data_IF_960078645122
#
_entry.id   IF_960078645122
#
_cell.length_a   1.000
_cell.length_b   1.000
_cell.length_c   1.000
_cell.angle_alpha   90.00
_cell.angle_beta   90.00
_cell.angle_gamma   90.00
#
_symmetry.space_group_name_H-M   'P 1'
#
loop_
_entity.id
_entity.type
_entity.pdbx_description
1 polymer ?
#
# COMPACT_ATOMS: atom_id res chain seq x y z
N UNK A 1 -2.06 11.62 -17.84
CA UNK A 1 -1.85 10.06 -16.91
C UNK A 1 -0.71 11.00 -16.12
N UNK A 2 -0.87 11.22 -14.63
CA UNK A 2 -0.05 11.82 -13.39
C UNK A 2 1.26 10.76 -13.26
N UNK A 3 2.55 11.05 -13.65
CA UNK A 3 3.31 10.29 -13.55
C UNK A 3 3.47 9.68 -12.24
N UNK A 4 3.23 8.39 -12.06
CA UNK A 4 3.57 7.35 -11.27
C UNK A 4 4.85 7.64 -10.74
N UNK A 5 4.90 7.95 -9.37
CA UNK A 5 6.59 7.96 -8.89
C UNK A 5 6.57 6.17 -8.26
N UNK A 6 8.17 6.13 -8.33
CA UNK A 6 8.54 4.91 -7.82
C UNK A 6 9.08 4.94 -6.06
N UNK A 7 8.51 3.87 -5.80
CA UNK A 7 8.81 3.62 -4.14
C UNK A 7 9.18 2.82 -3.91
N UNK A 8 10.40 2.33 -3.01
CA UNK A 8 11.16 1.36 -2.42
C UNK A 8 10.54 1.08 -1.23
N UNK A 9 10.31 0.10 -0.79
CA UNK A 9 10.41 -0.66 0.20
C UNK A 9 11.49 -1.57 0.78
N UNK A 10 12.62 -1.39 1.60
CA UNK A 10 13.66 -2.05 2.05
C UNK A 10 13.55 -2.72 3.57
N UNK A 11 13.83 -4.11 3.70
CA UNK A 11 14.43 -5.10 4.78
C UNK A 11 15.69 -4.28 5.36
N UNK A 12 15.38 -3.85 6.69
CA UNK A 12 16.84 -3.47 7.17
C UNK A 12 17.03 -4.32 8.74
N UNK A 13 18.52 -4.82 8.10
CA UNK A 13 18.97 -5.09 9.37
C UNK A 13 20.10 -4.41 9.69
N UNK A 14 21.38 -5.32 10.48
CA UNK A 14 22.82 -4.75 10.83
C UNK A 14 23.51 -4.34 9.74
N UNK A 15 22.99 -4.56 8.18
CA UNK A 15 24.04 -3.93 7.27
C UNK A 15 22.77 -2.91 6.75
N UNK A 16 23.77 -1.36 7.26
CA UNK A 16 22.93 -0.52 6.33
C UNK A 16 23.12 -0.25 4.95
N UNK A 17 24.60 -0.50 4.57
CA UNK A 17 25.16 -0.29 3.66
C UNK A 17 23.85 -0.67 1.99
N UNK A 18 23.28 -2.02 2.47
CA UNK A 18 22.24 -2.50 1.86
C UNK A 18 21.30 -1.36 0.79
N UNK A 19 21.01 -0.32 1.70
CA UNK A 19 19.81 0.87 1.17
C UNK A 19 20.30 1.75 0.52
N UNK A 20 21.78 2.17 0.64
CA UNK A 20 22.15 2.80 -0.78
C UNK A 20 22.73 2.01 -1.76
N UNK A 21 23.34 1.25 -1.97
CA UNK A 21 23.60 0.06 -2.35
C UNK A 21 22.40 -0.30 -3.45
N UNK A 22 21.43 -0.75 -3.00
CA UNK A 22 19.89 -0.74 -3.66
C UNK A 22 19.67 0.33 -4.76
N UNK A 23 19.80 1.54 -4.07
CA UNK A 23 19.40 2.93 -4.41
C UNK A 23 20.09 3.52 -5.96
N UNK A 24 21.46 2.80 -5.43
CA UNK A 24 22.58 3.64 -6.63
C UNK A 24 21.89 2.67 -7.94
N UNK A 25 22.01 1.40 -7.77
CA UNK A 25 21.67 0.07 -8.32
C UNK A 25 20.39 0.33 -9.11
N UNK A 26 19.42 0.89 -8.52
CA UNK A 26 18.07 0.92 -9.40
C UNK A 26 18.14 2.52 -10.09
N UNK A 27 19.13 3.31 -9.98
CA UNK A 27 19.73 5.20 -10.36
C UNK A 27 20.63 4.57 -11.60
N UNK A 28 21.35 3.61 -11.56
CA UNK A 28 22.19 2.92 -12.61
C UNK A 28 21.08 2.39 -13.82
N UNK A 29 20.25 1.67 -13.42
CA UNK A 29 18.84 1.54 -14.06
C UNK A 29 17.78 2.60 -14.57
N UNK A 30 18.26 3.44 -14.50
CA UNK A 30 17.41 4.50 -14.96
C UNK A 30 15.92 4.83 -14.16
N UNK A 31 15.92 4.22 -13.41
CA UNK A 31 15.07 3.96 -12.05
C UNK A 31 15.12 5.05 -10.58
N UNK A 32 14.66 5.96 -10.41
CA UNK A 32 14.52 6.98 -9.51
C UNK A 32 13.61 6.87 -8.76
N UNK A 33 13.85 6.52 -7.42
CA UNK A 33 12.96 6.65 -6.30
C UNK A 33 12.78 7.75 -5.93
N UNK A 34 11.02 8.10 -5.50
CA UNK A 34 10.81 8.90 -5.12
C UNK A 34 10.52 8.88 -3.19
N UNK A 35 10.51 7.88 -2.85
CA UNK A 35 10.16 7.35 -1.75
C UNK A 35 10.83 6.22 -1.48
N UNK A 36 11.92 5.79 -0.23
CA UNK A 36 12.08 4.98 0.60
C UNK A 36 12.11 4.50 1.77
N UNK A 37 10.99 3.70 2.10
CA UNK A 37 10.08 2.81 3.35
C UNK A 37 11.21 2.00 3.95
N UNK A 38 12.02 2.21 5.16
CA UNK A 38 12.85 1.13 5.64
C UNK A 38 11.71 0.24 7.05
N UNK A 39 12.00 -1.16 6.92
CA UNK A 39 10.98 -1.99 6.94
C UNK A 39 12.20 -2.66 8.57
N UNK A 40 11.74 -2.52 9.78
CA UNK A 40 12.88 -3.47 10.39
C UNK A 40 12.29 -3.33 12.30
N UNK A 41 12.76 -4.13 12.94
CA UNK A 41 12.40 -4.06 14.04
C UNK A 41 13.32 -3.20 15.06
N UNK A 42 12.58 -3.45 16.16
CA UNK A 42 12.88 -2.37 17.59
C UNK A 42 14.96 -2.72 18.00
N UNK A 43 15.31 -3.28 17.01
CA UNK A 43 16.58 -4.06 17.38
C UNK A 43 17.20 -2.19 17.87
N UNK A 44 17.88 -2.53 18.95
CA UNK A 44 18.84 -0.97 19.47
C UNK A 44 19.62 -0.44 18.64
N UNK A 45 20.40 -1.51 17.89
CA UNK A 45 21.82 -1.15 17.03
C UNK A 45 21.45 -0.70 15.81
N UNK A 46 20.18 -1.42 15.15
CA UNK A 46 19.18 -0.46 13.94
C UNK A 46 19.00 0.60 14.12
N UNK A 47 18.57 0.55 15.50
CA UNK A 47 17.66 2.14 15.86
C UNK A 47 19.08 3.47 16.01
N UNK A 48 19.71 3.10 16.53
CA UNK A 48 20.86 4.30 17.17
C UNK A 48 21.65 4.27 16.30
N UNK A 49 21.74 3.53 15.86
CA UNK A 49 23.46 2.89 14.50
C UNK A 49 23.25 3.01 13.11
N UNK A 50 22.49 1.78 12.72
CA UNK A 50 22.33 2.09 11.01
C UNK A 50 21.59 3.09 10.46
N UNK A 51 20.31 3.31 11.30
CA UNK A 51 18.97 4.56 10.93
C UNK A 51 19.83 5.67 10.61
N UNK A 52 20.39 6.35 11.45
CA UNK A 52 21.10 8.03 11.86
C UNK A 52 22.22 7.77 10.65
N UNK A 53 23.02 6.56 10.15
CA UNK A 53 24.60 6.72 9.25
C UNK A 53 23.44 6.24 8.07
N UNK A 54 22.17 6.14 8.12
CA UNK A 54 21.67 5.87 6.16
C UNK A 54 20.87 7.16 6.22
N UNK A 55 20.34 8.25 7.25
CA UNK A 55 19.53 9.12 7.12
C UNK A 55 21.31 10.13 6.59
N UNK A 56 21.99 9.99 7.36
CA UNK A 56 23.35 11.16 7.17
C UNK A 56 24.03 10.78 5.32
N UNK A 57 24.00 9.69 5.32
CA UNK A 57 24.03 9.09 3.57
C UNK A 57 23.15 9.39 2.79
N UNK A 58 21.83 9.77 3.36
CA UNK A 58 20.74 9.60 2.23
C UNK A 58 20.58 11.51 2.04
N UNK A 59 20.71 11.78 3.16
CA UNK A 59 20.28 13.73 3.09
C UNK A 59 22.21 14.14 2.14
N UNK A 60 23.33 13.82 2.34
CA UNK A 60 24.05 13.97 1.20
C UNK A 60 23.90 13.48 -0.12
N UNK A 61 23.57 12.69 -0.49
CA UNK A 61 23.57 12.10 -1.82
C UNK A 61 21.86 12.30 -2.40
N UNK A 62 21.22 12.02 -1.92
CA UNK A 62 19.65 11.88 -2.65
C UNK A 62 18.62 12.97 -2.17
N UNK A 63 19.21 14.26 -1.06
CA UNK A 63 18.21 15.02 -0.91
C UNK A 63 17.96 15.64 -2.07
N UNK A 64 18.83 16.54 -2.63
CA UNK A 64 18.89 17.72 -3.69
C UNK A 64 18.32 17.03 -4.75
N UNK A 65 18.26 15.73 -5.19
CA UNK A 65 17.52 14.83 -6.52
C UNK A 65 16.38 14.57 -6.45
N UNK A 66 15.92 15.33 -4.87
CA UNK A 66 13.85 15.22 -4.33
C UNK A 66 13.77 14.03 -4.48
N UNK A 67 14.66 13.04 -3.48
CA UNK A 67 14.00 11.74 -3.01
C UNK A 67 14.12 12.12 -1.27
N UNK A 68 13.34 11.48 -1.03
CA UNK A 68 12.82 11.23 0.39
C UNK A 68 13.06 9.68 1.31
N UNK A 69 13.64 9.70 2.18
CA UNK A 69 13.59 8.48 3.47
C UNK A 69 12.51 8.55 4.21
N UNK A 70 12.15 7.87 4.47
CA UNK A 70 10.82 7.39 5.47
C UNK A 70 11.80 6.25 6.50
N UNK A 71 12.22 6.05 7.32
CA UNK A 71 13.05 5.55 7.82
C UNK A 71 12.09 4.55 9.30
N UNK A 72 11.49 5.84 10.50
CA UNK A 72 10.49 5.50 11.30
C UNK A 72 9.24 4.92 11.10
N UNK A 73 8.59 4.48 9.74
CA UNK A 73 7.17 4.40 9.41
C UNK A 73 7.01 3.08 9.55
N UNK A 74 7.81 2.05 9.23
CA UNK A 74 7.75 0.70 9.73
C UNK A 74 8.42 -0.08 10.87
N UNK A 75 9.07 0.52 11.54
CA UNK A 75 9.04 0.05 12.69
C UNK A 75 8.35 -1.13 13.56
N UNK A 76 8.63 -2.55 13.75
CA UNK A 76 7.67 -3.38 14.84
C UNK A 76 8.19 -2.98 16.16
N UNK A 77 7.73 -2.92 17.01
CA UNK A 77 7.59 -2.41 18.91
C UNK A 77 8.63 -4.16 18.90
N UNK A 78 8.53 -5.19 18.43
CA UNK A 78 9.46 -6.42 18.70
C UNK A 78 10.92 -5.93 18.63
N UNK A 79 11.85 -6.56 18.91
CA UNK A 79 13.42 -6.42 18.56
C UNK A 79 13.78 -7.32 17.79
N UNK A 80 12.76 -8.59 17.79
CA UNK A 80 13.10 -9.55 16.53
C UNK A 80 12.01 -10.27 16.38
N UNK A 81 11.98 -10.89 15.04
CA UNK A 81 10.45 -11.77 14.70
C UNK A 81 11.06 -13.59 15.18
N UNK A 82 10.42 -13.49 16.01
CA UNK A 82 9.99 -15.22 16.51
C UNK A 82 9.15 -15.68 16.30
N UNK A 83 8.35 -15.54 16.05
CA UNK A 83 6.95 -16.24 15.52
C UNK A 83 6.25 -15.77 14.96
N UNK A 84 5.50 -16.60 14.21
CA UNK A 84 3.89 -16.43 13.22
C UNK A 84 3.48 -15.15 12.74
N UNK A 85 3.01 -14.83 14.28
CA UNK A 85 2.32 -13.67 15.12
C UNK A 85 3.09 -12.36 14.74
N UNK A 86 4.43 -12.28 15.22
CA UNK A 86 5.12 -11.38 14.60
C UNK A 86 5.49 -10.67 13.09
N UNK A 87 5.79 -12.07 12.41
CA UNK A 87 5.67 -12.26 11.20
C UNK A 87 4.60 -11.33 10.31
N UNK A 88 3.36 -11.78 10.83
CA UNK A 88 1.91 -11.03 10.51
C UNK A 88 1.36 -9.69 10.99
N UNK A 89 2.54 -9.29 11.93
CA UNK A 89 2.43 -7.97 12.44
C UNK A 89 3.33 -7.32 11.38
N UNK A 90 4.59 -7.53 11.45
CA UNK A 90 5.17 -7.15 10.23
C UNK A 90 4.19 -6.76 8.67
N UNK A 91 3.64 -7.75 8.29
CA UNK A 91 2.54 -8.06 7.15
C UNK A 91 1.76 -6.80 7.38
N UNK A 92 0.82 -6.81 8.31
CA UNK A 92 -0.19 -5.80 8.87
C UNK A 92 0.37 -4.54 8.37
N UNK A 93 1.69 -4.16 9.53
CA UNK A 93 2.53 -2.80 9.40
C UNK A 93 2.71 -2.48 7.88
N UNK A 94 3.60 -3.00 7.45
CA UNK A 94 3.73 -3.03 5.44
C UNK A 94 3.34 -2.95 4.95
N UNK A 95 1.54 -3.68 4.37
CA UNK A 95 0.69 -3.50 4.04
C UNK A 95 -0.45 -2.34 4.24
N UNK A 96 -0.09 -1.43 5.11
CA UNK A 96 -0.65 -0.27 5.50
C UNK A 96 0.08 0.95 4.95
N UNK A 97 1.29 1.27 4.49
CA UNK A 97 2.02 1.63 3.87
C UNK A 97 2.12 1.44 2.64
N UNK A 98 1.94 0.16 1.88
CA UNK A 98 1.48 -0.34 0.78
C UNK A 98 0.01 0.43 -0.12
N UNK A 99 -0.33 0.42 0.85
CA UNK A 99 -2.21 0.73 0.80
C UNK A 99 -1.84 2.69 0.62
N UNK A 100 -1.26 2.76 0.98
CA UNK A 100 -0.74 4.35 1.18
C UNK A 100 -0.32 4.61 -0.64
N UNK A 101 0.63 3.80 -0.76
CA UNK A 101 1.08 3.78 -2.42
C UNK A 101 1.06 3.58 -3.20
N UNK A 102 -0.42 2.63 -3.79
CA UNK A 102 -1.22 1.84 -4.61
C UNK A 102 -1.12 2.73 -5.95
N UNK A 103 -0.85 3.97 -5.85
CA UNK A 103 -1.45 4.38 -7.06
C UNK A 103 -0.19 4.53 -7.91
N UNK A 104 1.83 3.96 -6.80
CA UNK A 104 3.05 4.45 -7.61
C UNK A 104 3.47 2.90 -7.90
N UNK A 105 4.51 3.49 -8.31
CA UNK A 105 5.05 1.90 -9.22
C UNK A 105 6.09 1.68 -7.44
N UNK A 106 5.50 0.40 -7.21
CA UNK A 106 6.34 -0.60 -5.68
C UNK A 106 7.84 -1.08 -6.32
N UNK A 107 8.86 -0.96 -5.42
CA UNK A 107 9.55 -2.01 -5.66
C UNK A 107 10.21 -2.76 -4.32
N UNK A 108 10.34 -3.27 -3.90
CA UNK A 108 10.78 -4.26 -2.97
C UNK A 108 12.57 -4.95 -2.83
N UNK A 109 13.11 -4.56 -2.04
CA UNK A 109 14.51 -4.98 -1.74
C UNK A 109 14.36 -5.83 -0.68
N UNK A 110 14.67 -7.06 -1.28
CA UNK A 110 15.38 -8.17 -0.09
C UNK A 110 16.52 -8.14 0.25
N UNK A 111 17.41 -7.12 0.41
CA UNK A 111 18.86 -7.29 0.41
C UNK A 111 19.21 -6.92 1.81
N UNK A 112 18.24 -6.87 3.15
CA UNK A 112 18.44 -6.25 4.21
C UNK A 112 17.64 -7.38 5.62
N UNK A 113 17.68 -7.18 6.47
CA UNK A 113 17.16 -7.50 7.72
C UNK A 113 16.70 -9.10 7.74
N UNK A 114 16.56 -9.88 8.81
CA UNK A 114 15.99 -11.07 8.85
C UNK A 114 15.36 -11.82 7.11
N UNK A 115 15.95 -13.08 7.61
CA UNK A 115 15.43 -13.38 5.51
C UNK A 115 13.70 -13.89 6.25
N UNK A 116 13.10 -14.13 6.87
CA UNK A 116 11.62 -14.21 7.25
C UNK A 116 11.34 -12.80 6.81
N UNK A 117 11.54 -11.39 6.77
CA UNK A 117 11.46 -10.69 6.51
C UNK A 117 11.47 -10.60 4.85
N UNK A 118 12.58 -10.75 4.68
CA UNK A 118 12.50 -10.42 3.44
C UNK A 118 11.59 -11.49 2.63
N UNK A 119 11.34 -12.65 2.96
CA UNK A 119 9.97 -13.41 2.51
C UNK A 119 8.67 -12.94 2.75
N UNK A 120 8.01 -12.45 3.76
CA UNK A 120 6.84 -11.44 4.22
C UNK A 120 7.20 -10.71 3.14
N UNK A 121 7.87 -9.93 2.96
CA UNK A 121 8.23 -8.39 1.86
C UNK A 121 7.71 -9.42 0.52
N UNK A 122 8.24 -10.21 0.40
CA UNK A 122 8.10 -10.60 -0.86
C UNK A 122 6.81 -11.89 -1.47
N UNK A 123 6.45 -12.28 -0.44
CA UNK A 123 4.26 -12.40 -0.59
C UNK A 123 3.59 -11.30 -0.82
N UNK A 124 4.11 -10.11 0.37
CA UNK A 124 3.34 -8.65 0.08
C UNK A 124 3.62 -7.93 -1.62
N UNK A 125 4.77 -8.50 -1.65
CA UNK A 125 4.70 -8.10 -3.71
C UNK A 125 4.17 -8.56 -4.20
N UNK A 126 4.17 -9.60 -4.17
CA UNK A 126 2.73 -10.56 -5.02
C UNK A 126 1.61 -10.13 -4.77
N UNK A 127 1.02 -9.91 -3.35
CA UNK A 127 -0.51 -9.66 -3.22
C UNK A 127 -0.15 -8.11 -3.61
N UNK A 128 0.22 -7.15 -3.68
CA UNK A 128 0.18 -5.83 -3.74
C UNK A 128 0.40 -5.55 -5.04
N UNK A 129 0.80 -6.59 -6.00
CA UNK A 129 1.01 -6.03 -7.49
C UNK A 129 2.12 -5.19 -7.51
N UNK A 130 2.85 -5.19 -6.41
CA UNK A 130 4.75 -4.94 -6.74
C UNK A 130 5.15 -4.60 -8.23
N UNK A 131 5.83 -3.83 -8.67
CA UNK A 131 6.07 -3.69 -10.24
C UNK A 131 7.50 -4.78 -9.80
N UNK A 132 8.35 -5.21 -8.98
CA UNK A 132 9.46 -5.73 -9.27
C UNK A 132 9.71 -6.38 -7.37
N UNK A 133 10.47 -7.25 -7.35
CA UNK A 133 11.08 -7.79 -6.45
C UNK A 133 12.64 -7.87 -6.84
N UNK A 134 13.50 -6.60 -6.02
CA UNK A 134 14.89 -6.45 -6.00
C UNK A 134 15.62 -7.39 -5.15
N UNK A 135 17.19 -7.87 -5.40
CA UNK A 135 18.43 -7.90 -4.50
C UNK A 135 19.46 -7.48 -5.40
N UNK A 136 20.28 -6.54 -4.54
CA UNK A 136 21.20 -5.71 -4.90
C UNK A 136 22.56 -6.90 -4.29
N UNK A 137 23.27 -7.38 -5.49
CA UNK A 137 24.64 -7.81 -5.16
C UNK A 137 25.76 -7.11 -5.10
N UNK A 138 27.00 -7.17 -4.29
CA UNK A 138 28.58 -6.61 -4.43
C UNK A 138 29.21 -7.17 -3.89
N UNK A 139 30.12 -6.80 -4.12
CA UNK A 139 31.53 -7.91 -4.20
C UNK A 139 31.63 -8.09 -2.65
N UNK A 140 31.73 -10.09 -2.41
CA UNK A 140 31.81 -10.27 -1.30
C UNK A 140 32.85 -9.37 -0.08
N UNK A 141 33.61 -9.27 -0.41
CA UNK A 141 34.58 -7.98 0.35
C UNK A 141 33.77 -6.91 1.09
N UNK A 142 32.83 -6.38 0.37
CA UNK A 142 31.66 -5.32 0.44
C UNK A 142 31.08 -5.45 1.44
N UNK A 143 30.27 -7.10 0.81
CA UNK A 143 29.26 -6.91 1.37
C UNK A 143 29.35 -7.87 2.86
N UNK A 144 30.60 -8.15 3.03
CA UNK A 144 31.22 -8.20 4.77
C UNK A 144 31.29 -7.26 5.37
N UNK A 145 32.07 -6.04 4.93
CA UNK A 145 32.51 -5.28 5.67
C UNK A 145 30.72 -3.73 5.53
N UNK A 146 29.78 -4.26 5.07
CA UNK A 146 28.62 -3.57 5.18
C UNK A 146 28.12 -3.54 6.40
N UNK A 147 28.78 -4.02 7.18
CA UNK A 147 28.08 -4.44 8.76
C UNK A 147 28.08 -3.13 9.37
N UNK A 148 27.30 -2.80 10.04
CA UNK A 148 27.66 -1.73 10.83
C UNK A 148 28.30 -1.83 11.90
N UNK A 149 28.94 -2.86 12.41
CA UNK A 149 29.99 -2.90 13.41
C UNK A 149 31.87 -2.69 12.68
N UNK A 150 31.72 -3.15 11.41
CA UNK A 150 32.71 -2.86 10.56
C UNK A 150 33.03 -1.50 10.13
N UNK A 151 31.47 -0.59 9.60
CA UNK A 151 31.22 0.44 8.90
C UNK A 151 31.95 1.59 9.81
N UNK A 152 31.67 1.70 11.54
CA UNK A 152 31.76 1.96 12.33
C UNK A 152 33.39 2.39 12.78
N UNK A 153 34.33 0.93 12.62
CA UNK A 153 35.56 1.58 12.63
C UNK A 153 36.66 1.76 11.33
N UNK A 154 35.66 1.99 10.20
CA UNK A 154 36.49 2.22 9.04
C UNK A 154 36.45 3.96 8.72
N UNK A 155 37.76 4.42 8.11
CA UNK A 155 38.02 5.65 7.75
C UNK A 155 36.81 6.52 7.04
N UNK A 156 36.61 7.33 6.96
CA UNK A 156 35.16 7.90 5.98
C UNK A 156 35.05 7.59 4.72
N UNK A 157 36.10 8.10 3.90
CA UNK A 157 36.61 7.38 2.63
C UNK A 157 36.15 6.03 2.28
N UNK A 158 36.82 5.10 2.90
CA UNK A 158 36.36 3.72 2.72
C UNK A 158 35.29 3.52 2.84
N UNK A 159 34.71 4.11 4.23
CA UNK A 159 32.94 3.88 4.23
C UNK A 159 32.08 3.96 3.29
N UNK A 160 32.78 5.40 2.78
CA UNK A 160 32.02 6.07 1.17
C UNK A 160 31.86 4.71 -0.10
N UNK A 161 33.16 4.20 0.00
CA UNK A 161 32.74 3.26 -1.04
C UNK A 161 32.52 1.62 -0.92
N UNK A 162 32.13 1.32 0.59
CA UNK A 162 31.22 0.55 0.63
C UNK A 162 30.09 0.61 0.53
N UNK A 163 29.40 2.24 1.29
CA UNK A 163 27.97 2.21 0.90
C UNK A 163 27.76 2.78 -0.51
N UNK A 164 28.40 2.90 -1.30
CA UNK A 164 28.48 2.94 -2.76
C UNK A 164 29.25 2.21 -3.38
N UNK A 165 29.01 0.78 -3.46
CA UNK A 165 30.36 0.44 -4.45
C UNK A 165 30.06 -0.03 -5.85
N UNK A 166 30.91 0.98 -6.59
CA UNK A 166 31.14 1.41 -8.25
C UNK A 166 30.55 -0.49 -8.70
N UNK A 167 31.11 -1.58 -8.72
CA UNK A 167 30.57 -2.51 -9.01
C UNK A 167 29.15 -3.04 -7.87
N UNK A 168 28.10 -3.51 -8.71
CA UNK A 168 27.20 -3.72 -7.82
C UNK A 168 26.47 -4.08 -9.44
N UNK A 169 25.45 -5.37 -8.91
CA UNK A 169 24.15 -5.94 -9.75
C UNK A 169 23.04 -5.97 -8.76
N UNK A 170 21.86 -5.58 -9.88
CA UNK A 170 20.65 -5.56 -9.38
C UNK A 170 20.04 -6.70 -10.58
N UNK A 171 19.39 -7.66 -9.84
CA UNK A 171 18.62 -8.69 -9.62
C UNK A 171 17.60 -8.22 -9.51
N UNK A 172 16.29 -8.49 -10.82
CA UNK A 172 15.01 -8.07 -10.62
C UNK A 172 13.80 -9.88 -10.64
N UNK A 173 13.16 -10.08 -9.36
CA UNK A 173 12.62 -11.61 -9.29
C UNK A 173 11.28 -10.65 -10.43
N UNK A 174 10.53 -11.59 -10.77
CA UNK A 174 9.53 -10.91 -11.23
C UNK A 174 8.16 -11.65 -10.13
N UNK A 175 7.73 -10.17 -10.38
CA UNK A 175 6.11 -10.38 -9.63
C UNK A 175 4.97 -11.13 -10.50
N UNK A 176 4.32 -12.29 -10.19
CA UNK A 176 3.28 -12.72 -11.70
C UNK A 176 1.91 -12.30 -10.47
N UNK A 177 1.78 -11.52 -9.36
CA UNK A 177 0.41 -11.52 -9.04
C UNK A 177 -0.57 -12.60 -8.38
N UNK A 178 -0.37 -13.76 -7.16
CA UNK A 178 -1.56 -14.67 -6.58
C UNK A 178 -2.68 -14.53 -6.96
N UNK A 179 -3.11 -13.68 -7.88
CA UNK A 179 -4.98 -12.98 -7.72
C UNK A 179 -5.54 -13.73 -7.69
N UNK A 180 -4.85 -14.94 -8.72
CA UNK A 180 -5.72 -15.97 -8.63
C UNK A 180 -6.40 -17.47 -7.62
N UNK A 181 -5.17 -16.98 -6.60
CA UNK A 181 -5.41 -18.10 -5.30
C UNK A 181 -6.40 -16.97 -4.38
N UNK A 182 -6.09 -15.93 -4.66
CA UNK A 182 -6.92 -14.54 -3.24
C UNK A 182 -8.45 -14.84 -2.96
N UNK A 183 -9.33 -14.80 -4.48
CA UNK A 183 -10.53 -15.19 -4.10
C UNK A 183 -10.67 -16.39 -3.06
N UNK A 184 -10.20 -17.57 -3.47
CA UNK A 184 -10.12 -19.25 -3.03
C UNK A 184 -9.56 -18.87 -1.33
N UNK A 185 -8.91 -18.24 -1.21
CA UNK A 185 -8.09 -17.61 0.21
C UNK A 185 -9.39 -17.35 1.16
N UNK A 186 -10.08 -16.55 0.47
CA UNK A 186 -10.68 -14.87 0.97
C UNK A 186 -12.02 -15.86 1.37
N UNK A 187 -12.88 -16.45 0.32
CA UNK A 187 -14.00 -17.73 0.29
C UNK A 187 -13.43 -18.48 1.01
N UNK A 188 -12.85 -19.39 1.87
CA UNK A 188 -12.17 -19.74 2.91
C UNK A 188 -12.40 -19.57 4.22
N UNK A 189 -11.79 -18.55 3.82
CA UNK A 189 -11.73 -17.24 5.36
C UNK A 189 -12.92 -16.48 6.01
N UNK A 190 -13.81 -16.70 4.85
CA UNK A 190 -15.02 -16.21 5.11
C UNK A 190 -15.99 -17.18 5.94
N UNK A 191 -15.54 -18.04 5.92
CA UNK A 191 -16.41 -19.90 5.84
C UNK A 191 -17.33 -20.03 4.75
N UNK A 192 -17.10 -19.79 3.08
CA UNK A 192 -18.54 -19.96 2.56
C UNK A 192 -18.07 -21.57 2.28
N UNK A 193 -18.88 -22.01 1.24
CA UNK A 193 -18.79 -23.23 1.45
C UNK A 193 -17.26 -24.07 1.06
N UNK A 194 -16.88 -25.14 1.50
CA UNK A 194 -15.92 -25.66 1.30
C UNK A 194 -15.67 -26.03 -0.01
N UNK A 195 -16.67 -26.95 -0.40
CA UNK A 195 -16.94 -27.79 -1.93
C UNK A 195 -16.38 -26.58 -3.37
N UNK A 196 -16.96 -25.17 -2.90
CA UNK A 196 -16.27 -24.04 -4.20
C UNK A 196 -14.97 -24.27 -4.21
N UNK A 197 -14.18 -24.55 -2.95
CA UNK A 197 -12.66 -23.95 -3.04
C UNK A 197 -11.67 -25.57 -3.29
N UNK A 198 -10.68 -25.07 -3.98
CA UNK A 198 -10.08 -26.05 -4.94
C UNK A 198 -9.49 -26.58 -3.50
N UNK A 199 -9.32 -27.93 -4.30
CA UNK A 199 -8.76 -29.03 -3.15
C UNK A 199 -7.19 -28.34 -2.08
N UNK A 200 -6.10 -28.27 -3.47
CA UNK A 200 -4.72 -27.53 -3.26
C UNK A 200 -5.03 -26.37 -2.44
N UNK A 201 -5.83 -25.15 -2.24
CA UNK A 201 -5.94 -24.39 -1.77
C UNK A 201 -6.26 -24.50 -0.39
N UNK A 202 -7.35 -25.28 -0.20
CA UNK A 202 -7.70 -26.00 1.43
C UNK A 202 -6.73 -26.82 2.37
N UNK A 203 -5.64 -27.44 1.47
CA UNK A 203 -4.91 -28.58 1.73
C UNK A 203 -3.60 -27.34 2.70
N UNK A 204 -3.33 -26.50 1.67
CA UNK A 204 -2.36 -25.44 1.98
C UNK A 204 -3.18 -24.31 3.37
N UNK A 205 -3.90 -24.11 3.31
CA UNK A 205 -4.87 -22.94 4.40
C UNK A 205 -4.58 -24.15 6.01
N UNK A 206 -4.63 -24.98 5.73
CA UNK A 206 -4.76 -26.05 6.94
C UNK A 206 -3.61 -26.60 7.53
N UNK A 207 -2.26 -26.91 6.84
CA UNK A 207 -0.90 -26.76 6.70
C UNK A 207 -0.33 -25.92 7.56
N UNK A 208 -0.60 -24.17 6.97
CA UNK A 208 -0.67 -23.15 7.69
C UNK A 208 -1.29 -22.78 8.63
N UNK A 209 -2.03 -23.51 9.00
CA UNK A 209 -3.21 -22.85 10.71
C UNK A 209 -3.61 -21.92 10.40
N UNK A 210 -4.20 -21.80 9.11
CA UNK A 210 -5.16 -20.58 8.64
C UNK A 210 -6.24 -21.01 9.01
N UNK A 211 -7.04 -22.27 8.81
CA UNK A 211 -8.15 -23.35 9.09
C UNK A 211 -7.36 -24.16 9.93
N UNK A 212 -9.10 -24.44 10.95
CA UNK A 212 -9.07 -25.69 11.58
C UNK A 212 -9.24 -26.99 11.02
N UNK A 213 -9.62 -27.85 12.01
CA UNK A 213 -9.80 -29.22 11.29
C UNK A 213 -11.07 -29.59 10.47
N UNK A 214 -12.18 -28.54 11.14
CA UNK A 214 -13.33 -27.74 10.94
C UNK A 214 -13.73 -26.94 9.52
N UNK A 215 -12.70 -26.54 9.33
CA UNK A 215 -12.67 -25.42 7.34
C UNK A 215 -12.99 -24.10 8.76
N UNK A 216 -12.76 -23.71 9.57
CA UNK A 216 -12.97 -22.75 10.12
C UNK A 216 -11.79 -21.81 10.66
N UNK A 217 -11.45 -20.38 10.23
CA UNK A 217 -10.67 -19.68 10.15
C UNK A 217 -9.70 -19.69 11.81
N UNK A 218 -8.90 -20.05 12.02
CA UNK A 218 -8.18 -19.64 13.28
C UNK A 218 -8.28 -18.30 13.36
N UNK A 219 -7.55 -17.56 14.52
CA UNK A 219 -7.23 -16.76 15.05
C UNK A 219 -5.97 -15.75 13.88
N UNK A 220 -5.28 -16.80 13.47
CA UNK A 220 -4.10 -16.35 12.73
C UNK A 220 -4.89 -15.95 10.97
N UNK A 221 -6.20 -17.17 10.89
CA UNK A 221 -6.70 -16.81 9.61
C UNK A 221 -7.52 -15.66 9.55
N UNK A 222 -8.34 -15.02 10.24
CA UNK A 222 -8.74 -14.30 10.92
C UNK A 222 -8.19 -13.04 10.70
N UNK A 223 -6.78 -12.66 10.98
CA UNK A 223 -5.77 -11.66 11.18
C UNK A 223 -5.15 -11.30 9.58
N UNK A 224 -5.68 -12.81 9.00
CA UNK A 224 -5.12 -12.56 7.30
C UNK A 224 -6.00 -12.60 6.63
N UNK A 225 -7.51 -12.70 7.18
CA UNK A 225 -8.75 -12.38 6.31
C UNK A 225 -8.69 -10.79 6.07
N UNK A 226 -8.47 -10.09 7.36
CA UNK A 226 -8.72 -9.05 7.51
C UNK A 226 -7.87 -8.11 6.53
N UNK A 227 -6.29 -8.58 6.25
CA UNK A 227 -5.37 -7.97 5.50
C UNK A 227 -5.79 -7.99 4.04
N UNK A 228 -6.70 -9.24 3.83
CA UNK A 228 -6.70 -9.80 2.12
C UNK A 228 -7.78 -8.97 1.72
N UNK A 229 -8.96 -8.79 2.80
CA UNK A 229 -10.13 -8.33 2.47
C UNK A 229 -10.41 -6.49 2.29
N UNK A 230 -9.13 -6.05 2.42
CA UNK A 230 -8.76 -5.39 2.32
C UNK A 230 -8.27 -4.64 1.21
N UNK A 231 -7.62 -5.50 0.21
CA UNK A 231 -7.19 -5.54 -0.82
C UNK A 231 -7.81 -5.51 -2.36
N UNK A 232 -8.83 -6.36 -1.81
CA UNK A 232 -10.17 -6.49 -2.81
C UNK A 232 -10.93 -5.34 -2.81
N UNK A 233 -11.23 -4.56 -1.91
CA UNK A 233 -12.48 -3.48 -1.89
C UNK A 233 -11.71 -2.52 -2.64
N UNK A 234 -10.20 -2.19 -3.16
CA UNK A 234 -10.01 -1.12 -4.08
C UNK A 234 -10.63 -0.80 -5.28
N UNK A 235 -11.76 -0.02 -5.38
CA UNK A 235 -12.43 0.18 -7.11
C UNK A 235 -11.12 0.70 -7.87
N UNK A 236 -10.67 -0.18 -9.17
CA UNK A 236 -9.57 0.82 -9.80
C UNK A 236 -10.38 2.66 -9.90
N UNK A 237 -8.87 3.28 -10.33
CA UNK A 237 -9.30 4.66 -10.13
C UNK A 237 -10.16 4.90 -11.35
N UNK A 238 -10.92 5.76 -12.08
CA UNK A 238 -11.34 6.13 -13.28
C UNK A 238 -9.88 7.14 -14.05
N UNK A 239 -9.98 6.33 -15.06
CA UNK A 239 -9.41 6.67 -16.14
C UNK A 239 -9.52 8.58 -16.67
N UNK A 240 -10.77 8.99 -16.40
CA UNK A 240 -11.24 10.33 -16.99
C UNK A 240 -11.59 10.91 -15.80
N UNK A 241 -12.16 12.56 -15.74
CA UNK A 241 -12.81 13.35 -15.25
C UNK A 241 -14.48 12.68 -15.20
N UNK A 242 -14.97 12.88 -14.01
CA UNK A 242 -16.13 12.56 -13.95
C UNK A 242 -17.34 13.59 -15.29
N UNK A 243 -18.22 13.15 -15.36
CA UNK A 243 -19.05 13.24 -16.49
C UNK A 243 -20.02 14.02 -15.65
N UNK A 244 -20.37 15.35 -15.80
CA UNK A 244 -21.28 16.33 -15.33
C UNK A 244 -22.75 15.79 -15.96
N UNK A 245 -23.65 15.97 -15.47
CA UNK A 245 -24.91 15.19 -16.07
C UNK A 245 -26.34 15.97 -15.05
N UNK A 246 -26.59 17.42 -15.49
CA UNK A 246 -27.57 18.16 -14.75
C UNK A 246 -28.61 18.82 -15.73
N UNK A 247 -29.80 18.87 -15.49
CA UNK A 247 -30.40 19.99 -16.72
C UNK A 247 -29.79 21.43 -16.01
N UNK A 248 -30.04 21.84 -17.77
CA UNK A 248 -29.24 23.38 -17.69
C UNK A 248 -30.01 24.42 -16.85
N UNK A 249 -31.45 24.25 -16.46
CA UNK A 249 -32.29 25.01 -16.11
C UNK A 249 -32.27 24.77 -14.20
N UNK A 250 -31.64 23.65 -13.92
CA UNK A 250 -31.42 23.25 -12.60
C UNK A 250 -30.73 24.61 -11.49
N UNK A 251 -29.48 24.58 -12.53
CA UNK A 251 -28.56 25.33 -11.19
C UNK A 251 -29.10 26.87 -10.51
N UNK A 252 -29.58 27.76 -11.12
CA UNK A 252 -30.28 29.12 -10.16
C UNK A 252 -30.64 28.48 -9.02
N UNK A 253 -31.40 27.41 -8.65
CA UNK A 253 -31.97 26.61 -7.49
C UNK A 253 -31.43 26.49 -6.76
N UNK A 254 -30.14 25.47 -7.59
CA UNK A 254 -29.23 24.76 -6.49
C UNK A 254 -29.17 25.34 -4.96
N UNK A 255 -28.64 24.41 -4.03
CA UNK A 255 -28.01 24.70 -2.43
C UNK A 255 -26.98 25.47 -2.29
N UNK A 256 -26.91 26.50 -1.58
CA UNK A 256 -26.09 27.47 -1.88
C UNK A 256 -24.66 26.16 -1.30
N UNK A 257 -23.36 26.52 -2.01
CA UNK A 257 -22.53 25.57 -2.06
C UNK A 257 -22.25 24.56 -2.92
N UNK A 258 -23.61 24.62 -3.57
CA UNK A 258 -23.72 22.91 -4.20
C UNK A 258 -22.23 22.63 -5.56
N UNK A 259 -22.16 24.14 -5.83
CA UNK A 259 -20.58 23.83 -6.81
C UNK A 259 -19.47 23.34 -6.38
N UNK A 260 -19.33 23.66 -5.10
CA UNK A 260 -17.96 23.78 -4.44
C UNK A 260 -17.87 22.02 -3.93
N UNK A 261 -19.49 21.61 -3.26
CA UNK A 261 -19.30 20.03 -3.10
C UNK A 261 -19.35 19.46 -4.20
N UNK A 262 -20.09 19.28 -5.30
CA UNK A 262 -19.79 19.23 -6.96
C UNK A 262 -18.08 19.41 -7.53
N UNK A 263 -17.15 19.85 -6.69
CA UNK A 263 -16.28 20.20 -7.09
C UNK A 263 -15.20 19.34 -6.16
N UNK A 264 -15.69 19.02 -5.00
CA UNK A 264 -14.86 18.30 -4.10
C UNK A 264 -15.70 16.43 -4.64
N UNK A 265 -16.17 16.28 -4.67
CA UNK A 265 -17.26 15.31 -5.42
C UNK A 265 -16.24 14.65 -6.74
N UNK A 266 -15.72 16.01 -7.58
CA UNK A 266 -15.33 15.49 -8.78
C UNK A 266 -13.85 14.96 -8.84
N UNK A 267 -13.24 15.40 -7.74
CA UNK A 267 -11.71 15.37 -7.51
C UNK A 267 -11.45 13.75 -6.83
N UNK A 268 -12.63 12.75 -6.41
CA UNK A 268 -12.41 11.89 -5.88
C UNK A 268 -12.31 10.81 -7.32
N UNK A 269 -11.46 9.87 -7.04
CA UNK A 269 -10.53 9.26 -8.25
C UNK A 269 -11.49 8.09 -8.42
N UNK A 270 -12.62 7.84 -7.72
CA UNK A 270 -13.46 6.54 -8.03
C UNK A 270 -14.64 7.00 -8.67
N UNK A 271 -15.31 8.15 -9.01
CA UNK A 271 -16.45 8.73 -9.66
C UNK A 271 -16.10 8.63 -11.12
N UNK A 272 -17.38 8.28 -11.72
CA UNK A 272 -17.14 8.41 -13.37
C UNK A 272 -18.40 9.20 -13.84
N UNK A 273 -19.43 9.44 -13.12
CA UNK A 273 -20.60 10.35 -13.02
C UNK A 273 -21.47 10.71 -12.06
N UNK A 274 -21.84 12.20 -12.26
CA UNK A 274 -22.62 12.93 -11.25
C UNK A 274 -23.69 13.06 -12.30
N UNK A 275 -24.75 12.97 -11.89
CA UNK A 275 -26.34 12.88 -12.21
C UNK A 275 -27.23 14.05 -11.51
N UNK A 276 -27.79 14.83 -11.88
CA UNK A 276 -28.67 15.12 -11.03
C UNK A 276 -30.21 14.80 -10.84
N UNK A 277 -30.65 14.62 -9.52
CA UNK A 277 -32.08 13.67 -9.51
C UNK A 277 -33.72 15.03 -9.51
N UNK A 278 -33.33 15.56 -8.14
CA UNK A 278 -34.42 15.98 -8.00
C UNK A 278 -34.27 17.07 -6.73
N UNK A 279 -34.74 17.87 -5.95
CA UNK A 279 -34.53 19.33 -5.16
C UNK A 279 -35.63 18.58 -4.22
N UNK A 280 -35.02 18.77 -2.68
CA UNK A 280 -35.95 17.91 -1.75
C UNK A 280 -35.89 19.10 -0.97
N UNK A 281 -36.58 19.47 0.26
CA UNK A 281 -36.94 19.97 1.42
C UNK A 281 -36.30 18.87 2.86
N UNK A 282 -35.26 19.26 2.51
CA UNK A 282 -34.20 18.21 3.69
C UNK A 282 -32.51 18.85 4.59
N UNK A 283 -32.86 19.11 5.61
CA UNK A 283 -31.63 19.76 6.40
C UNK A 283 -30.32 19.60 6.18
N UNK A 284 -30.38 18.32 5.59
CA UNK A 284 -29.20 16.90 5.99
C UNK A 284 -27.86 17.30 4.49
N UNK A 285 -27.11 17.42 4.49
CA UNK A 285 -26.20 16.54 3.61
C UNK A 285 -25.64 14.85 4.02
N UNK A 286 -26.34 14.27 2.95
CA UNK A 286 -25.87 12.71 3.70
C UNK A 286 -25.80 11.61 2.40
N UNK A 287 -25.28 10.66 2.65
CA UNK A 287 -25.13 9.66 1.43
C UNK A 287 -26.68 8.46 2.11
N UNK A 288 -27.32 8.32 0.94
CA UNK A 288 -28.43 8.04 1.15
C UNK A 288 -28.90 6.21 0.70
N UNK A 289 -28.58 6.20 -0.61
CA UNK A 289 -28.35 4.32 -0.26
C UNK A 289 -27.33 4.40 -1.35
N UNK A 290 -27.03 2.86 -1.48
CA UNK A 290 -26.43 2.17 -2.31
C UNK A 290 -26.76 1.01 -3.12
N UNK A 291 -26.41 1.27 -4.40
CA UNK A 291 -26.73 0.43 -5.72
C UNK A 291 -25.78 -0.54 -5.54
N UNK A 292 -26.21 -1.60 -5.99
CA UNK A 292 -25.74 -3.21 -6.50
C UNK A 292 -24.73 -2.94 -7.96
N UNK A 293 -25.41 -1.90 -8.74
CA UNK A 293 -25.01 -1.10 -10.08
C UNK A 293 -23.27 -0.59 -9.49
N UNK A 294 -23.10 -0.02 -8.40
CA UNK A 294 -21.82 0.37 -8.28
C UNK A 294 -21.71 2.39 -8.19
N UNK A 295 -23.33 2.13 -8.00
CA UNK A 295 -23.64 3.94 -7.85
C UNK A 295 -24.10 3.82 -6.58
N UNK A 296 -24.35 5.02 -5.96
CA UNK A 296 -24.81 5.41 -4.92
C UNK A 296 -25.42 6.97 -4.97
N UNK A 297 -26.65 6.65 -4.07
CA UNK A 297 -28.11 7.89 -4.33
C UNK A 297 -27.00 9.07 -3.02
N UNK A 298 -27.15 10.53 -2.88
CA UNK A 298 -26.70 11.03 -1.94
C UNK A 298 -27.90 12.08 -2.35
N UNK A 299 -27.29 13.52 -0.67
CA UNK A 299 -27.82 14.67 -1.58
C UNK A 299 -27.08 15.50 -0.38
N UNK A 300 -26.86 16.63 -0.87
CA UNK A 300 -26.34 18.03 -0.75
C UNK A 300 -27.22 19.03 -0.23
N UNK A 301 -27.34 19.35 1.32
CA UNK A 301 -27.93 20.86 1.87
C UNK A 301 -27.21 21.80 2.09
N UNK A 302 -28.17 22.86 2.22
CA UNK A 302 -27.59 24.13 2.65
C UNK A 302 -28.35 24.57 3.90
N UNK A 303 -28.97 23.51 4.39
CA UNK A 303 -29.88 23.17 5.66
C UNK A 303 -31.00 23.81 5.75
N UNK A 304 -31.70 24.39 4.47
CA UNK A 304 -33.22 24.29 3.88
C UNK A 304 -33.65 23.63 3.24
N UNK A 305 -33.01 23.70 1.46
CA UNK A 305 -32.93 22.91 0.74
C UNK A 305 -32.04 22.19 0.31
N UNK A 306 -32.12 20.76 -0.50
CA UNK A 306 -31.18 19.80 -0.67
C UNK A 306 -31.69 19.18 -2.15
N UNK A 307 -30.65 19.39 -2.87
CA UNK A 307 -30.15 18.51 -4.33
C UNK A 307 -29.80 17.13 -4.34
N UNK A 308 -30.50 16.20 -4.35
CA UNK A 308 -30.34 14.99 -4.84
C UNK A 308 -29.34 14.64 -5.84
N UNK A 309 -28.69 13.79 -5.41
CA UNK A 309 -27.71 13.58 -6.65
C UNK A 309 -27.56 11.56 -6.74
N UNK A 310 -27.11 10.69 -7.95
CA UNK A 310 -27.24 9.60 -8.29
C UNK A 310 -25.63 10.14 -8.62
N UNK A 311 -24.39 9.12 -7.69
CA UNK A 311 -23.44 9.11 -8.10
C UNK A 311 -22.59 7.91 -9.22
N UNK A 312 -22.49 7.72 -10.16
CA UNK A 312 -21.92 6.44 -10.42
C UNK A 312 -20.39 6.60 -10.14
N UNK A 313 -19.89 5.45 -9.99
CA UNK A 313 -18.16 4.67 -9.87
C UNK A 313 -18.06 3.49 -10.51
N UNK A 314 -16.65 4.07 -10.43
CA UNK A 314 -15.91 2.25 -10.97
C UNK A 314 -15.74 1.21 -10.36
N UNK A 315 -16.67 1.43 -9.03
CA UNK A 315 -17.17 0.24 -8.02
C UNK A 315 -17.72 -0.94 -8.76
N UNK A 316 -16.85 -2.14 -9.07
CA UNK A 316 -17.23 -3.49 -9.58
C UNK A 316 -18.62 -4.71 -8.62
N UNK A 317 -18.13 -4.10 -7.25
CA UNK A 317 -18.44 -5.05 -5.71
C UNK A 317 -19.28 -4.21 -5.02
N UNK A 318 -20.38 -4.73 -4.24
CA UNK A 318 -20.74 -3.82 -2.90
C UNK A 318 -19.52 -3.51 -1.82
N UNK A 319 -18.32 -4.19 -1.72
CA UNK A 319 -17.18 -3.86 -1.08
C UNK A 319 -16.70 -2.48 -1.40
N UNK A 320 -16.37 -2.49 -2.77
CA UNK A 320 -15.44 -1.55 -3.53
C UNK A 320 -16.82 0.19 -3.26
N UNK A 321 -17.95 -0.23 -3.26
CA UNK A 321 -19.12 1.08 -3.19
C UNK A 321 -19.21 1.25 -1.63
N UNK A 322 -18.93 0.46 -0.68
CA UNK A 322 -18.82 0.68 0.66
C UNK A 322 -17.45 1.01 0.76
N UNK A 323 -16.41 0.92 0.57
CA UNK A 323 -15.29 1.47 0.55
C UNK A 323 -15.26 2.92 0.41
N UNK A 324 -16.13 2.96 -1.09
CA UNK A 324 -16.08 4.73 -1.61
C UNK A 324 -16.90 5.36 -0.23
N UNK A 325 -17.51 4.89 -0.26
CA UNK A 325 -19.02 5.35 0.56
C UNK A 325 -18.00 6.27 2.38
N UNK A 326 -17.41 5.29 2.85
CA UNK A 326 -16.45 5.43 4.15
C UNK A 326 -15.26 6.55 3.57
N UNK A 327 -14.78 6.50 2.47
CA UNK A 327 -13.73 7.60 1.83
C UNK A 327 -14.54 8.94 1.84
N UNK A 328 -15.71 8.95 1.07
CA UNK A 328 -16.42 10.03 0.91
C UNK A 328 -17.17 10.56 2.15
N UNK A 329 -17.41 9.56 3.59
CA UNK A 329 -17.96 10.14 4.82
C UNK A 329 -17.33 11.60 5.10
N UNK A 330 -16.23 11.93 5.10
CA UNK A 330 -15.82 13.82 5.78
C UNK A 330 -15.96 14.65 4.62
N UNK A 331 -16.73 14.18 3.67
CA UNK A 331 -17.61 15.74 2.24
C UNK A 331 -18.49 15.76 2.90
N UNK A 332 -19.65 15.08 3.52
CA UNK A 332 -20.42 14.82 3.84
C UNK A 332 -21.43 15.28 5.69
N UNK A 333 -20.18 15.41 6.05
CA UNK A 333 -19.76 15.59 7.76
C UNK A 333 -19.39 17.53 7.68
N UNK A 334 -19.76 18.17 7.33
CA UNK A 334 -20.30 19.75 6.64
C UNK A 334 -21.47 20.10 7.56
#
# INVERSE_FOLDING_TARGET
MTKKDNILFISLGRSPAVVPETIDALMDKGIYVKRTYLITTSDEIIIQKCIPLIQEDFEAKYREKGMHLCPWQAILSSDDIYTERDNLKLMIKVSGIFKKEVGNNIYISMAGGRKTMSAAMALLAQIYGARAITHVLVPPEIEKNGNIFQLEGLPKDVREQILHPKEKRLIFFPVIGISWMLDDMIKALQGIQVKSIRKEVREIMMENNLLDENYKPTPLGEQLFKLLNDIEKYPIPSSKLPELKFKQDEFPHAPKGFQKFINKLSNVPYIEEIIGLEYKNSPETRINELYSDGSFKCQYSDGDKAYSLKVITTAKSRGELQFIKENLQQYFED
#
